data_IF_114569575568
#
_entry.id   IF_114569575568
#
_cell.length_a   1.000
_cell.length_b   1.000
_cell.length_c   1.000
_cell.angle_alpha   90.00
_cell.angle_beta   90.00
_cell.angle_gamma   90.00
#
_symmetry.space_group_name_H-M   'P 1'
#
loop_
_entity.id
_entity.type
_entity.pdbx_description
1 polymer ?
#
# COMPACT_ATOMS: atom_id res chain seq x y z
N UNK A 1 -1.70 10.03 -11.34
CA UNK A 1 -0.20 9.13 -10.75
C UNK A 1 0.62 9.95 -11.33
N UNK A 2 1.20 9.99 -12.48
CA UNK A 2 2.18 10.55 -13.33
C UNK A 2 2.41 11.57 -13.48
N UNK A 3 2.02 12.80 -12.78
CA UNK A 3 1.66 14.31 -12.06
C UNK A 3 2.51 14.23 -11.39
N UNK A 4 1.86 13.19 -10.30
CA UNK A 4 2.45 13.14 -8.87
C UNK A 4 4.11 13.04 -8.96
N UNK A 5 4.35 11.91 -9.46
CA UNK A 5 5.72 11.74 -9.97
C UNK A 5 6.76 12.83 -10.11
N UNK A 6 6.41 13.40 -11.11
CA UNK A 6 7.13 14.60 -12.16
C UNK A 6 7.12 15.28 -10.80
N UNK A 7 5.99 15.65 -10.46
CA UNK A 7 5.98 17.05 -9.15
C UNK A 7 7.27 16.71 -8.01
N UNK A 8 7.22 15.54 -7.55
CA UNK A 8 7.92 14.72 -6.48
C UNK A 8 9.61 14.09 -7.02
N UNK A 9 9.42 14.29 -8.00
CA UNK A 9 11.00 13.67 -8.53
C UNK A 9 12.43 14.21 -7.97
N UNK A 10 12.45 15.56 -8.01
CA UNK A 10 13.49 15.95 -7.19
C UNK A 10 13.37 16.18 -5.99
N UNK A 11 12.48 15.67 -5.16
CA UNK A 11 12.81 15.47 -3.86
C UNK A 11 12.95 14.30 -3.03
N UNK A 12 13.72 13.38 -3.55
CA UNK A 12 13.84 11.92 -3.13
C UNK A 12 13.23 11.69 -1.35
N UNK A 13 13.96 12.23 -0.70
CA UNK A 13 14.41 12.22 0.42
C UNK A 13 12.99 12.78 1.42
N UNK A 14 11.99 13.75 1.09
CA UNK A 14 11.11 14.60 1.51
C UNK A 14 9.69 13.46 1.39
N UNK A 15 9.38 12.79 2.28
CA UNK A 15 8.30 11.86 1.92
C UNK A 15 6.88 12.86 2.67
N UNK A 16 6.94 14.07 2.80
CA UNK A 16 5.83 15.08 3.29
C UNK A 16 5.27 15.95 2.00
N UNK A 17 6.74 15.55 1.28
CA UNK A 17 5.87 16.16 -0.39
C UNK A 17 4.27 15.44 -0.82
N UNK A 18 4.31 14.41 -0.78
CA UNK A 18 3.19 13.80 -1.02
C UNK A 18 1.65 13.89 -0.54
N UNK A 19 2.11 14.93 0.75
CA UNK A 19 0.62 15.29 1.52
C UNK A 19 0.04 16.13 0.93
N UNK A 20 0.71 17.25 -0.19
CA UNK A 20 -0.05 18.26 -1.66
C UNK A 20 -0.76 17.52 -2.23
N UNK A 21 -0.49 16.23 -2.19
CA UNK A 21 -1.31 15.31 -3.24
C UNK A 21 -2.43 14.34 -2.65
N UNK A 22 -2.36 14.21 -1.19
CA UNK A 22 -3.73 13.66 -0.24
C UNK A 22 -4.77 13.64 -1.06
N UNK A 23 -5.60 14.84 -1.38
CA UNK A 23 -6.97 14.72 -2.07
C UNK A 23 -6.72 14.15 -4.01
N UNK A 24 -5.60 13.73 -4.40
CA UNK A 24 -5.68 13.41 -5.73
C UNK A 24 -5.27 12.13 -5.43
N UNK A 25 -4.72 11.76 -4.55
CA UNK A 25 -4.24 9.94 -4.13
C UNK A 25 -6.25 9.15 -3.54
N UNK A 26 -6.83 9.76 -3.00
CA UNK A 26 -8.26 9.92 -2.76
C UNK A 26 -9.36 9.53 -4.06
N UNK A 27 -8.90 10.82 -5.30
CA UNK A 27 -9.14 10.84 -6.15
C UNK A 27 -8.78 8.94 -7.25
N UNK A 28 -7.85 9.05 -7.16
CA UNK A 28 -7.01 7.39 -7.51
C UNK A 28 -8.35 6.44 -6.95
N UNK A 29 -8.16 6.38 -5.74
CA UNK A 29 -8.53 5.26 -5.47
C UNK A 29 -10.18 5.52 -5.22
N UNK A 30 -10.76 6.21 -5.72
CA UNK A 30 -12.99 6.47 -5.88
C UNK A 30 -12.66 6.15 -7.25
N UNK A 31 -11.75 6.62 -8.78
CA UNK A 31 -12.33 6.69 -9.83
C UNK A 31 -11.72 4.72 -10.11
N UNK A 32 -10.87 4.26 -9.07
CA UNK A 32 -10.84 2.49 -9.42
C UNK A 32 -12.02 1.88 -8.81
N UNK A 33 -12.42 2.64 -7.70
CA UNK A 33 -14.24 2.07 -7.29
C UNK A 33 -14.80 1.93 -8.41
N UNK A 34 -15.55 2.83 -9.27
CA UNK A 34 -15.79 3.05 -10.03
C UNK A 34 -15.56 2.72 -11.26
N UNK A 35 -14.68 2.66 -11.73
CA UNK A 35 -13.99 1.15 -13.04
C UNK A 35 -14.66 -0.27 -12.69
N UNK A 36 -14.07 -0.52 -11.34
CA UNK A 36 -14.33 -2.19 -10.80
C UNK A 36 -15.99 -2.08 -10.95
N UNK A 37 -16.72 -1.21 -10.10
CA UNK A 37 -18.26 -1.79 -10.34
C UNK A 37 -18.74 -1.75 -11.47
N UNK A 38 -18.46 -0.89 -12.35
CA UNK A 38 -18.47 -0.70 -13.92
C UNK A 38 -18.02 -2.27 -14.83
N UNK A 39 -17.14 -2.68 -14.22
CA UNK A 39 -16.57 -4.12 -15.00
C UNK A 39 -17.22 -5.12 -14.32
N UNK A 40 -17.76 -5.16 -13.01
CA UNK A 40 -18.56 -6.43 -12.52
C UNK A 40 -19.42 -7.26 -13.45
N UNK A 41 -20.48 -6.79 -14.04
CA UNK A 41 -21.42 -7.12 -15.13
C UNK A 41 -20.73 -7.85 -15.86
N UNK A 42 -19.63 -7.48 -16.98
CA UNK A 42 -19.00 -7.80 -18.14
C UNK A 42 -17.71 -9.02 -17.45
N UNK A 43 -17.56 -9.07 -16.22
CA UNK A 43 -16.76 -9.81 -15.53
C UNK A 43 -17.68 -11.20 -15.19
N UNK A 44 -18.76 -11.17 -14.70
CA UNK A 44 -19.47 -12.11 -13.46
C UNK A 44 -20.19 -12.40 -15.56
N UNK A 45 -20.47 -11.91 -16.63
CA UNK A 45 -21.03 -12.45 -18.02
C UNK A 45 -19.56 -13.80 -18.65
N UNK A 46 -18.67 -12.79 -18.40
CA UNK A 46 -17.70 -13.87 -19.04
C UNK A 46 -17.26 -15.08 -18.10
N UNK A 47 -17.02 -15.05 -16.94
CA UNK A 47 -17.33 -15.80 -15.97
C UNK A 47 -18.37 -16.85 -15.93
N UNK A 48 -19.34 -16.60 -16.66
CA UNK A 48 -20.94 -17.25 -16.68
C UNK A 48 -20.49 -18.51 -18.19
N UNK A 49 -19.89 -17.69 -18.82
CA UNK A 49 -19.50 -18.00 -20.76
C UNK A 49 -18.82 -19.09 -20.75
N UNK A 50 -17.84 -18.86 -19.71
CA UNK A 50 -16.40 -19.65 -19.38
C UNK A 50 -15.69 -19.50 -20.59
N UNK A 51 -15.85 -18.31 -21.15
CA UNK A 51 -14.24 -17.22 -21.27
C UNK A 51 -13.02 -16.86 -20.24
N UNK A 52 -13.11 -16.87 -19.46
CA UNK A 52 -12.83 -16.60 -18.10
C UNK A 52 -12.80 -17.27 -17.15
N UNK A 53 -12.17 -17.59 -16.31
CA UNK A 53 -11.72 -18.61 -14.85
C UNK A 53 -11.20 -17.57 -13.44
N UNK A 54 -11.84 -18.12 -13.15
CA UNK A 54 -11.55 -17.69 -11.40
C UNK A 54 -9.77 -17.52 -10.94
N UNK A 55 -9.00 -18.55 -11.68
CA UNK A 55 -7.88 -18.81 -11.09
C UNK A 55 -6.62 -17.58 -11.44
N UNK A 56 -6.86 -17.06 -12.00
CA UNK A 56 -5.96 -16.23 -12.89
C UNK A 56 -6.32 -15.45 -13.87
N UNK A 57 -5.71 -14.04 -14.19
CA UNK A 57 -6.25 -13.08 -15.57
C UNK A 57 -4.50 -12.08 -15.34
N UNK A 58 -4.06 -12.11 -16.35
CA UNK A 58 -3.10 -12.07 -17.01
C UNK A 58 -3.64 -10.52 -18.01
N UNK A 59 -2.66 -9.11 -18.01
CA UNK A 59 -2.70 -8.35 -18.76
C UNK A 59 -1.47 -7.45 -19.42
N UNK A 60 -1.05 -7.43 -20.25
CA UNK A 60 0.45 -6.72 -21.11
C UNK A 60 -0.05 -5.45 -20.59
N UNK A 61 -1.44 -4.69 -19.92
CA UNK A 61 -0.75 -3.41 -19.98
C UNK A 61 -0.78 -3.38 -18.46
N UNK A 62 -0.77 -1.55 -18.27
CA UNK A 62 -0.80 -1.50 -16.59
C UNK A 62 -2.44 -0.59 -16.51
N UNK A 63 -2.92 -1.51 -15.58
CA UNK A 63 -4.65 -1.17 -15.24
C UNK A 63 -4.02 -0.53 -14.09
N UNK A 64 -5.04 -0.89 -13.04
CA UNK A 64 -4.95 -0.50 -11.19
C UNK A 64 -4.08 -0.96 -10.50
N UNK A 65 -3.15 -2.27 -10.21
CA UNK A 65 -2.18 -2.23 -9.34
C UNK A 65 -1.44 -1.71 -8.96
N UNK A 66 -0.85 -0.60 -10.44
CA UNK A 66 0.51 0.29 -9.92
C UNK A 66 0.19 1.50 -9.68
N UNK A 67 -1.15 2.04 -10.04
CA UNK A 67 -1.72 3.13 -9.44
C UNK A 67 -2.09 3.47 -7.79
N UNK A 68 -2.53 2.20 -8.02
CA UNK A 68 -3.09 1.90 -6.28
C UNK A 68 -2.01 1.46 -5.37
N UNK A 69 -1.33 0.47 -5.83
CA UNK A 69 0.18 0.47 -5.34
C UNK A 69 1.49 1.73 -4.70
N UNK A 70 0.92 2.74 -5.58
CA UNK A 70 1.74 3.77 -5.26
C UNK A 70 1.32 4.86 -4.26
N UNK A 71 -0.37 4.67 -4.70
CA UNK A 71 -1.15 5.05 -2.95
C UNK A 71 -0.66 5.03 -2.11
N UNK A 72 -0.79 2.88 -1.89
CA UNK A 72 -0.54 2.52 -0.76
C UNK A 72 1.21 2.91 -0.13
N UNK A 73 1.65 3.28 -1.25
CA UNK A 73 3.29 3.19 -0.77
C UNK A 73 3.14 4.92 -0.07
N UNK A 74 2.96 5.99 -1.02
CA UNK A 74 2.92 7.26 -0.77
C UNK A 74 2.08 8.04 -0.15
N UNK A 75 0.98 7.70 -0.29
CA UNK A 75 -0.13 8.77 0.62
C UNK A 75 0.21 8.34 2.35
N UNK A 76 0.01 9.45 3.20
CA UNK A 76 0.60 9.28 4.51
C UNK A 76 -1.43 9.47 5.47
N UNK A 77 -2.05 9.23 4.84
CA UNK A 77 -3.64 9.09 4.87
C UNK A 77 -4.25 7.31 5.19
N UNK A 78 -3.96 6.74 6.59
CA UNK A 78 -4.75 5.30 6.53
C UNK A 78 -5.50 4.87 5.93
N UNK A 79 -6.68 5.60 6.03
CA UNK A 79 -7.99 5.21 5.49
C UNK A 79 -7.55 4.81 3.91
N UNK A 80 -6.83 5.81 2.61
CA UNK A 80 -6.46 6.03 1.88
C UNK A 80 -5.41 4.65 1.27
N UNK A 81 -4.87 4.73 2.04
CA UNK A 81 -3.89 3.60 1.83
C UNK A 81 -4.40 2.20 1.94
N UNK A 82 -5.47 1.95 3.03
CA UNK A 82 -5.98 0.86 3.14
C UNK A 82 -6.91 0.50 2.29
N UNK A 83 -7.67 1.13 1.64
CA UNK A 83 -8.42 0.97 0.54
C UNK A 83 -8.02 0.82 -1.09
N UNK A 84 -6.98 1.34 -0.87
CA UNK A 84 -6.09 1.15 -2.10
C UNK A 84 -5.34 -0.25 -1.88
N UNK A 85 -5.16 -1.15 -0.59
CA UNK A 85 -4.58 -2.35 -0.63
C UNK A 85 -5.63 -2.73 -0.56
N UNK A 86 -7.03 -3.30 -0.04
CA UNK A 86 -7.76 -3.62 -0.51
C UNK A 86 -8.17 -3.85 -1.49
N UNK A 87 -8.04 -3.16 -2.35
CA UNK A 87 -8.65 -3.08 -4.13
C UNK A 87 -7.78 -3.76 -4.71
N UNK A 88 -6.13 -3.83 -4.04
CA UNK A 88 -5.31 -4.57 -4.91
C UNK A 88 -5.68 -6.44 -4.57
N UNK A 89 -6.19 -6.41 -3.35
CA UNK A 89 -5.91 -7.71 -2.83
C UNK A 89 -7.24 -8.22 -3.16
N UNK A 90 -8.21 -7.62 -3.78
CA UNK A 90 -9.45 -8.39 -3.93
C UNK A 90 -9.21 -9.48 -5.60
N UNK A 91 -7.93 -9.17 -6.32
CA UNK A 91 -8.51 -10.37 -7.19
C UNK A 91 -7.10 -11.27 -7.23
N UNK A 92 -6.85 -12.17 -8.59
CA UNK A 92 -6.26 -13.23 -8.76
C UNK A 92 -5.59 -12.37 -9.97
N UNK A 93 -4.71 -10.81 -10.19
CA UNK A 93 -4.88 -10.55 -11.55
C UNK A 93 -3.09 -10.27 -11.52
N UNK A 94 -2.67 -9.83 -12.71
CA UNK A 94 -1.12 -9.65 -13.01
C UNK A 94 -1.21 -8.74 -14.72
N UNK A 95 -0.73 -7.10 -13.97
CA UNK A 95 -1.00 -6.07 -14.99
C UNK A 95 0.73 -6.12 -15.62
N UNK A 96 1.45 -6.59 -16.60
CA UNK A 96 3.15 -6.61 -16.79
C UNK A 96 3.72 -7.74 -15.90
N UNK A 97 4.51 -6.43 -15.32
CA UNK A 97 5.16 -7.25 -14.14
C UNK A 97 4.38 -6.71 -12.84
N UNK A 98 2.94 -6.33 -12.54
CA UNK A 98 2.38 -6.32 -11.05
C UNK A 98 1.77 -7.70 -11.06
N UNK A 99 1.90 -8.00 -10.19
CA UNK A 99 0.92 -9.51 -9.40
C UNK A 99 -0.06 -8.66 -8.49
N UNK A 100 -1.39 -8.30 -8.37
CA UNK A 100 -1.65 -8.36 -6.99
C UNK A 100 -1.88 -8.76 -5.96
N UNK A 101 -1.35 -9.48 -5.70
CA UNK A 101 -1.09 -10.58 -3.99
C UNK A 101 0.13 -9.83 -3.75
N UNK A 102 1.67 -9.99 -4.85
CA UNK A 102 2.64 -9.69 -4.33
C UNK A 102 2.12 -8.47 -4.42
N UNK A 103 1.46 -7.44 -4.83
CA UNK A 103 1.86 -5.80 -4.84
C UNK A 103 0.89 -5.67 -3.15
N UNK A 104 0.16 -6.09 -3.13
CA UNK A 104 -1.11 -6.15 -1.97
C UNK A 104 -0.30 -6.13 -0.56
N UNK A 105 0.70 -7.35 -0.72
CA UNK A 105 1.00 -8.49 0.18
C UNK A 105 2.17 -7.39 1.02
N UNK A 106 3.09 -7.04 -0.26
CA UNK A 106 4.40 -5.68 0.23
C UNK A 106 3.75 -4.34 0.65
N UNK A 107 2.48 -4.08 0.03
CA UNK A 107 2.22 -2.72 0.88
C UNK A 107 1.46 -2.85 1.80
N UNK A 108 0.85 -4.25 2.19
CA UNK A 108 0.63 -4.08 3.44
C UNK A 108 1.46 -3.75 4.71
N UNK A 109 2.66 -4.70 4.06
CA UNK A 109 3.93 -4.85 5.03
C UNK A 109 4.37 -3.81 5.29
N UNK A 110 4.23 -2.64 4.59
CA UNK A 110 4.82 -1.04 4.07
C UNK A 110 4.39 -0.68 5.17
N UNK A 111 3.18 -0.63 5.01
CA UNK A 111 2.02 0.10 5.71
C UNK A 111 2.44 -0.40 7.03
N UNK A 112 2.39 -1.28 7.69
CA UNK A 112 1.98 -2.26 9.37
C UNK A 112 3.57 -1.65 9.72
N UNK A 113 4.50 -1.49 8.90
CA UNK A 113 6.05 -1.22 9.67
C UNK A 113 6.17 0.21 10.00
N UNK A 114 5.33 1.22 8.77
CA UNK A 114 4.67 2.36 9.29
C UNK A 114 4.19 3.02 10.51
N UNK A 115 3.25 2.71 10.27
CA UNK A 115 2.00 2.43 11.21
C UNK A 115 2.43 2.25 12.55
N UNK A 116 2.54 0.88 12.56
CA UNK A 116 3.38 0.22 14.08
C UNK A 116 2.39 0.18 15.03
N UNK A 117 2.74 1.02 16.04
CA UNK A 117 1.74 1.12 17.08
C UNK A 117 1.35 2.81 16.78
N UNK A 118 1.07 2.89 16.17
CA UNK A 118 1.01 4.89 15.96
C UNK A 118 -0.57 5.07 16.09
N UNK A 119 -1.40 4.28 15.55
CA UNK A 119 -3.07 4.51 15.46
C UNK A 119 -3.64 3.73 17.37
N UNK A 120 -2.99 2.63 17.69
CA UNK A 120 -2.97 2.20 18.99
C UNK A 120 -2.81 3.77 19.81
N UNK A 121 -1.90 3.79 19.98
CA UNK A 121 -0.96 4.64 21.22
C UNK A 121 -2.26 6.46 21.53
N UNK A 122 -2.79 6.69 19.62
CA UNK A 122 -3.20 7.88 19.61
C UNK A 122 -5.06 7.61 19.95
N UNK A 123 -5.40 6.20 19.50
CA UNK A 123 -6.42 6.14 20.29
C UNK A 123 -6.71 5.87 22.19
N UNK A 124 -5.41 5.07 21.99
CA UNK A 124 -5.49 5.09 23.93
C UNK A 124 -5.43 6.66 24.66
N UNK A 125 -4.80 7.67 24.07
CA UNK A 125 -4.80 8.90 24.65
C UNK A 125 -5.55 9.60 24.61
N UNK A 126 -6.38 9.61 23.48
CA UNK A 126 -7.66 10.11 23.22
C UNK A 126 -8.92 10.18 24.13
N UNK A 127 -8.73 8.69 24.77
CA UNK A 127 -9.49 8.37 25.89
C UNK A 127 -9.34 9.05 27.15
N UNK A 128 -7.79 9.11 27.75
CA UNK A 128 -7.83 9.90 28.55
C UNK A 128 -7.91 11.17 28.20
N UNK A 129 -8.40 11.99 27.66
CA UNK A 129 -8.65 13.46 27.85
C UNK A 129 -10.20 13.80 27.35
N UNK A 130 -11.27 12.66 27.45
CA UNK A 130 -12.26 12.61 26.84
C UNK A 130 -13.50 12.55 27.35
N UNK A 131 -14.20 13.55 28.02
CA UNK A 131 -15.57 13.57 28.78
C UNK A 131 -16.56 13.76 27.33
N UNK A 132 -17.73 12.54 27.94
CA UNK A 132 -18.79 12.13 26.85
C UNK A 132 -19.35 13.20 26.33
N UNK A 133 -18.82 13.47 24.80
CA UNK A 133 -19.92 14.21 23.54
C UNK A 133 -20.15 13.52 23.13
N UNK A 134 -21.83 13.88 22.48
CA UNK A 134 -22.81 13.32 21.35
C UNK A 134 -22.14 12.27 19.89
N UNK A 135 -23.11 11.53 19.40
CA UNK A 135 -22.32 10.99 18.52
C UNK A 135 -22.61 11.48 17.12
N UNK A 136 -21.34 12.16 16.54
CA UNK A 136 -21.05 12.76 15.63
C UNK A 136 -19.94 12.27 15.02
N UNK A 137 -20.05 11.71 13.78
CA UNK A 137 -18.60 11.27 12.82
C UNK A 137 -17.41 11.13 13.50
N UNK A 138 -17.29 9.66 13.29
CA UNK A 138 -16.11 9.41 14.07
C UNK A 138 -14.81 10.47 13.15
N UNK A 139 -13.85 10.79 14.04
CA UNK A 139 -12.57 11.81 13.63
C UNK A 139 -12.04 11.11 12.82
N UNK A 140 -11.07 11.33 11.42
CA UNK A 140 -10.64 10.80 10.29
C UNK A 140 -8.92 10.79 11.34
N UNK A 141 -8.52 9.72 11.28
CA UNK A 141 -7.32 8.90 12.00
C UNK A 141 -6.18 10.45 11.31
N UNK A 142 -5.05 10.78 12.24
CA UNK A 142 -4.30 11.75 12.01
C UNK A 142 -3.31 11.36 10.69
N UNK A 143 -2.84 11.67 10.44
CA UNK A 143 -1.69 11.83 9.34
C UNK A 143 -0.77 11.03 9.85
N UNK A 144 -0.07 10.26 9.26
CA UNK A 144 1.22 9.44 9.92
C UNK A 144 2.40 10.77 9.49
N UNK A 145 2.95 10.47 10.96
CA UNK A 145 4.21 11.41 11.04
C UNK A 145 5.53 11.06 10.04
N UNK A 146 5.87 11.78 9.80
CA UNK A 146 7.59 11.89 8.98
C UNK A 146 8.49 10.48 9.40
N UNK A 147 8.62 10.89 10.90
CA UNK A 147 9.79 10.19 11.02
C UNK A 147 9.35 8.73 10.88
N UNK A 148 7.94 8.39 10.90
CA UNK A 148 7.54 6.75 10.84
C UNK A 148 7.69 6.54 9.15
N UNK A 149 8.17 7.10 7.78
CA UNK A 149 8.04 6.68 6.97
C UNK A 149 9.11 5.78 6.42
N UNK A 150 9.07 5.19 5.86
CA UNK A 150 10.08 4.13 5.10
C UNK A 150 10.52 4.88 4.20
N UNK A 151 11.87 4.87 3.66
CA UNK A 151 12.43 5.56 2.74
C UNK A 151 13.44 4.24 2.09
N UNK A 152 13.64 4.77 0.58
CA UNK A 152 13.98 3.39 -0.58
C UNK A 152 13.60 2.57 -0.69
N UNK A 153 12.44 2.07 -0.84
CA UNK A 153 12.04 1.10 -0.86
C UNK A 153 12.16 0.56 -1.77
N UNK A 154 13.04 -0.27 -2.03
CA UNK A 154 13.21 -1.90 -3.14
C UNK A 154 13.18 -2.92 -2.95
N UNK A 155 12.22 -4.00 -3.86
CA UNK A 155 11.91 -4.74 -4.08
C UNK A 155 12.64 -6.15 -4.65
N UNK A 156 13.07 -6.62 -4.15
CA UNK A 156 13.70 -8.05 -4.99
C UNK A 156 12.68 -8.95 -5.11
N UNK A 157 12.02 -9.31 -6.37
CA UNK A 157 11.69 -10.10 -7.23
C UNK A 157 12.29 -11.68 -7.03
N UNK A 158 11.74 -13.02 -6.47
CA UNK A 158 12.36 -14.00 -6.64
C UNK A 158 12.50 -14.52 -8.60
N UNK A 159 13.98 -14.65 -9.17
CA UNK A 159 14.15 -15.04 -10.43
C UNK A 159 13.56 -16.46 -10.95
N UNK A 160 13.18 -17.27 -9.50
CA UNK A 160 12.28 -18.74 -10.33
C UNK A 160 11.43 -19.08 -9.05
N UNK A 161 10.65 -19.94 -8.96
CA UNK A 161 9.03 -20.48 -8.16
C UNK A 161 10.08 -20.74 -6.85
N UNK A 162 11.18 -20.45 -6.27
CA UNK A 162 11.55 -21.18 -5.31
C UNK A 162 11.91 -19.51 -4.95
N UNK A 163 12.47 -18.56 -5.44
CA UNK A 163 13.78 -17.71 -5.41
C UNK A 163 12.66 -16.61 -4.08
N UNK A 164 13.17 -16.20 -2.58
CA UNK A 164 12.90 -14.84 -1.84
C UNK A 164 12.46 -14.00 -2.25
N UNK A 165 10.89 -14.03 -2.07
CA UNK A 165 11.12 -12.43 -2.32
C UNK A 165 11.31 -11.44 -0.78
N UNK A 166 11.76 -10.45 -1.40
CA UNK A 166 12.45 -9.26 -0.38
C UNK A 166 12.10 -8.49 -0.61
N UNK A 167 11.94 -7.85 0.23
CA UNK A 167 12.27 -5.87 0.18
C UNK A 167 12.77 -5.33 1.00
N UNK A 168 13.92 -4.64 0.87
CA UNK A 168 14.55 -3.12 1.68
C UNK A 168 13.88 -2.06 1.43
N UNK A 169 14.78 -1.33 2.63
CA UNK A 169 14.84 0.41 2.79
C UNK A 169 15.68 0.63 3.52
N UNK A 170 15.19 2.04 3.92
CA UNK A 170 15.90 2.47 5.34
C UNK A 170 14.68 2.92 5.66
N UNK A 171 14.73 3.16 6.98
CA UNK A 171 14.06 3.72 8.39
C UNK A 171 15.04 4.65 9.17
N UNK A 172 13.92 6.00 9.92
CA UNK A 172 14.24 6.61 10.64
C UNK A 172 14.64 6.14 12.15
N UNK A 173 15.42 6.04 13.03
CA UNK A 173 15.53 6.05 13.93
C UNK A 173 15.31 7.10 15.07
N UNK A 174 14.95 6.85 16.30
CA UNK A 174 14.08 7.99 17.06
C UNK A 174 15.44 9.20 17.62
N UNK A 175 16.83 9.04 17.06
CA UNK A 175 18.04 9.89 17.50
C UNK A 175 18.06 10.20 15.80
N UNK A 176 17.13 10.69 14.82
CA UNK A 176 17.41 10.50 13.70
C UNK A 176 18.08 10.01 12.50
N UNK A 177 19.19 8.86 13.06
CA UNK A 177 19.96 7.95 12.28
C UNK A 177 19.00 7.53 10.76
N UNK A 178 19.41 7.35 10.00
CA UNK A 178 18.59 6.30 9.05
C UNK A 178 19.52 4.60 9.39
N UNK A 179 18.42 3.83 9.12
CA UNK A 179 19.43 2.31 9.65
C UNK A 179 18.78 1.25 8.68
N UNK A 180 19.26 0.81 7.72
CA UNK A 180 19.21 0.20 6.72
C UNK A 180 18.00 -1.26 7.21
N UNK A 181 16.93 -1.71 6.67
CA UNK A 181 16.52 -3.43 6.65
C UNK A 181 16.29 -3.70 5.46
N UNK A 182 16.44 -5.15 5.75
CA UNK A 182 15.80 -6.32 4.46
C UNK A 182 15.17 -6.79 5.18
N UNK A 183 13.84 -6.91 4.74
CA UNK A 183 12.93 -8.22 4.77
C UNK A 183 12.47 -9.01 4.22
N UNK A 184 12.29 -10.77 4.41
CA UNK A 184 11.99 -11.72 3.58
C UNK A 184 10.79 -12.29 3.51
N UNK A 185 10.18 -12.24 2.69
CA UNK A 185 8.44 -12.75 2.61
C UNK A 185 8.81 -14.57 3.15
N UNK A 186 8.50 -15.44 3.94
CA UNK A 186 8.72 -16.52 3.67
C UNK A 186 6.89 -16.97 3.35
N UNK A 187 6.28 -17.56 1.87
CA UNK A 187 5.53 -17.68 1.64
C UNK A 187 4.90 -18.95 1.98
N UNK A 188 5.49 -20.14 2.92
CA UNK A 188 5.15 -21.15 3.28
C UNK A 188 4.02 -20.57 4.63
N UNK A 189 4.55 -19.80 5.49
CA UNK A 189 4.15 -19.00 6.90
C UNK A 189 3.12 -17.73 6.33
N UNK A 190 3.77 -17.46 5.30
CA UNK A 190 2.87 -16.10 4.86
C UNK A 190 2.73 -15.17 5.84
N UNK A 191 4.28 -14.49 5.90
CA UNK A 191 4.65 -14.20 7.10
C UNK A 191 5.97 -13.64 6.79
N UNK A 192 5.94 -11.91 7.31
CA UNK A 192 7.48 -11.53 6.92
C UNK A 192 8.85 -11.78 8.27
N UNK A 193 9.63 -11.80 7.86
CA UNK A 193 10.95 -11.69 8.61
C UNK A 193 11.97 -11.08 8.11
N UNK A 194 12.32 -10.08 9.56
CA UNK A 194 13.96 -9.70 9.22
C UNK A 194 15.32 -10.14 8.91
N UNK A 195 15.69 -10.05 7.79
CA UNK A 195 16.95 -10.44 7.69
C UNK A 195 18.13 -9.62 7.99
N UNK A 196 19.53 -10.14 7.66
CA UNK A 196 20.80 -9.68 7.69
C UNK A 196 20.59 -8.59 6.50
N UNK A 197 21.33 -7.19 6.53
CA UNK A 197 21.38 -6.36 6.04
C UNK A 197 22.96 -6.42 5.27
N UNK A 198 23.52 -7.25 4.74
CA UNK A 198 24.70 -6.98 4.09
C UNK A 198 25.39 -6.22 3.75
#
# INVERSE_FOLDING_TARGET
MAHIITETSLHPDDEIIFDKFIWHFGMMVESSKEILTAAIPTIAADLSSGHCTTKFSFTADMGLIPPLYYVALKCRKSSTRRQAIELISGGLHQEGMWDATLAGTVASEVMRMEEGDFYERVSSGNQVLGTKGLAGEQPTPPTLPNDRRLLNIRLLLPDDSIGELAFSGTMRCPDGTLKPFKKVYDAKNRNWTFAGVL
#
